data_IF_709850818246
#
_entry.id   IF_709850818246
#
_cell.length_a   1.000
_cell.length_b   1.000
_cell.length_c   1.000
_cell.angle_alpha   90.00
_cell.angle_beta   90.00
_cell.angle_gamma   90.00
#
_symmetry.space_group_name_H-M   'P 1'
#
loop_
_entity.id
_entity.type
_entity.pdbx_description
1 polymer ?
#
# COMPACT_ATOMS: atom_id res chain seq x y z
N UNK A 1 15.00 -21.89 31.28
CA UNK A 1 15.72 -20.72 32.04
C UNK A 1 14.54 -19.59 31.52
N UNK A 2 15.01 -18.43 32.10
CA UNK A 2 13.61 -16.99 32.12
C UNK A 2 14.64 -16.76 30.95
N UNK A 3 13.97 -16.14 29.47
CA UNK A 3 13.99 -15.29 28.51
C UNK A 3 14.95 -13.87 29.04
N UNK A 4 15.91 -13.60 28.52
CA UNK A 4 15.98 -11.68 28.49
C UNK A 4 14.66 -11.41 28.66
N UNK A 5 14.87 -10.31 30.37
CA UNK A 5 14.20 -9.52 30.50
C UNK A 5 13.93 -8.56 29.39
N UNK A 6 12.68 -7.61 29.39
CA UNK A 6 12.99 -6.47 28.10
C UNK A 6 14.27 -5.33 28.38
N UNK A 7 14.72 -5.20 29.53
CA UNK A 7 15.91 -4.48 30.13
C UNK A 7 16.82 -4.79 28.99
N UNK A 8 17.40 -6.24 29.31
CA UNK A 8 18.87 -6.63 28.37
C UNK A 8 18.10 -6.05 27.20
N UNK A 9 17.03 -6.61 26.52
CA UNK A 9 16.62 -6.35 25.14
C UNK A 9 16.65 -4.80 24.67
N UNK A 10 16.31 -3.83 25.41
CA UNK A 10 16.50 -2.91 25.19
C UNK A 10 18.21 -2.29 25.17
N UNK A 11 18.43 -2.51 26.15
CA UNK A 11 20.20 -2.72 26.50
C UNK A 11 20.66 -2.77 25.15
N UNK A 12 20.59 -4.12 24.59
CA UNK A 12 20.92 -4.63 23.09
C UNK A 12 20.83 -3.92 21.91
N UNK A 13 19.21 -3.46 22.10
CA UNK A 13 18.58 -2.75 20.67
C UNK A 13 19.22 -1.59 20.49
N UNK A 14 18.78 -0.52 21.77
CA UNK A 14 19.27 0.51 21.68
C UNK A 14 20.02 1.45 21.02
N UNK A 15 21.08 1.16 21.06
CA UNK A 15 22.68 1.69 20.55
C UNK A 15 22.73 1.53 19.15
N UNK A 16 21.51 0.62 18.42
CA UNK A 16 21.65 0.35 17.08
C UNK A 16 20.48 1.30 16.63
N UNK A 17 19.85 1.95 17.10
CA UNK A 17 18.34 2.60 16.81
C UNK A 17 18.39 4.08 17.12
N UNK A 18 19.15 4.78 15.85
CA UNK A 18 19.47 6.36 15.41
C UNK A 18 18.54 7.30 15.13
N UNK A 19 18.50 8.43 15.15
CA UNK A 19 18.14 9.56 14.82
C UNK A 19 18.14 9.72 13.40
N UNK A 20 17.49 10.87 12.89
CA UNK A 20 17.85 11.00 11.40
C UNK A 20 16.80 12.28 11.23
N UNK A 21 17.90 12.87 10.96
CA UNK A 21 16.96 15.02 10.69
C UNK A 21 17.69 14.81 9.30
N UNK A 22 17.04 15.32 8.74
CA UNK A 22 16.35 15.63 7.07
C UNK A 22 16.24 17.48 6.54
N UNK A 23 17.10 17.90 6.30
CA UNK A 23 16.97 19.10 6.19
C UNK A 23 16.10 19.84 4.50
N UNK A 24 15.01 20.07 4.41
CA UNK A 24 14.43 20.37 3.69
C UNK A 24 14.30 21.80 3.37
N UNK A 25 14.90 22.15 1.81
CA UNK A 25 14.69 23.53 1.35
C UNK A 25 13.38 24.12 1.05
N UNK A 26 12.09 24.13 1.47
CA UNK A 26 10.89 25.14 1.15
C UNK A 26 11.17 26.21 -0.16
N UNK A 27 10.83 26.08 -1.16
CA UNK A 27 10.67 27.02 -1.64
C UNK A 27 8.33 26.96 -1.28
N UNK A 28 8.19 28.37 -0.99
CA UNK A 28 7.12 28.43 -0.35
C UNK A 28 5.96 28.52 -1.38
N UNK A 29 5.68 27.50 -2.23
CA UNK A 29 4.45 27.10 -2.86
C UNK A 29 3.75 25.90 -2.90
N UNK A 30 3.47 25.58 -1.85
CA UNK A 30 3.42 24.39 -0.94
C UNK A 30 2.97 24.41 0.31
N UNK A 31 2.29 23.51 0.83
CA UNK A 31 1.95 23.42 2.61
C UNK A 31 2.83 22.86 3.37
N UNK A 32 3.37 23.18 4.30
CA UNK A 32 4.41 23.69 5.09
C UNK A 32 4.38 22.07 5.31
N UNK A 33 5.82 21.54 5.46
CA UNK A 33 6.65 20.02 6.29
C UNK A 33 6.23 19.48 7.41
N UNK A 34 5.61 20.67 8.09
CA UNK A 34 4.69 19.88 9.53
C UNK A 34 3.29 19.95 9.08
N UNK A 35 3.09 20.38 7.98
CA UNK A 35 0.98 19.95 7.68
C UNK A 35 1.46 18.45 7.11
N UNK A 36 2.97 17.65 6.28
CA UNK A 36 3.11 16.27 6.33
C UNK A 36 3.05 15.37 7.44
N UNK A 37 3.77 15.58 8.29
CA UNK A 37 4.02 14.81 10.05
C UNK A 37 2.41 15.06 10.31
N UNK A 38 1.96 16.41 10.52
CA UNK A 38 0.23 16.25 10.86
C UNK A 38 -0.84 15.10 10.38
N UNK A 39 -0.12 15.32 8.75
CA UNK A 39 -1.54 14.53 8.02
C UNK A 39 -1.04 12.88 8.45
N UNK A 40 0.08 12.63 8.47
CA UNK A 40 0.98 10.98 9.06
C UNK A 40 0.56 10.44 10.39
N UNK A 41 0.65 11.60 11.31
CA UNK A 41 0.42 11.90 13.04
C UNK A 41 -0.55 12.64 13.30
N UNK A 42 -1.54 13.73 13.11
CA UNK A 42 -2.26 14.31 13.41
C UNK A 42 -1.37 15.67 13.90
N UNK A 43 -2.21 16.38 14.50
CA UNK A 43 -1.58 17.56 15.08
C UNK A 43 -0.99 17.43 16.87
N UNK A 44 -0.57 17.03 17.38
CA UNK A 44 0.36 17.16 18.56
C UNK A 44 -0.37 17.88 19.54
N UNK A 45 -0.55 19.19 19.30
CA UNK A 45 -1.32 20.16 19.76
C UNK A 45 -2.25 20.85 19.49
N UNK A 46 -3.86 20.19 20.13
CA UNK A 46 -5.40 20.99 19.41
C UNK A 46 -5.50 22.39 19.92
N UNK A 47 -5.64 23.20 19.59
CA UNK A 47 -6.30 24.26 19.67
C UNK A 47 -4.89 25.43 20.03
N UNK A 48 -3.65 25.62 19.17
CA UNK A 48 -2.99 27.02 19.07
C UNK A 48 -4.20 27.55 17.97
N UNK A 49 -4.16 28.97 18.34
CA UNK A 49 -4.61 29.75 17.51
C UNK A 49 -3.84 30.14 16.02
N UNK A 50 -4.05 29.89 15.26
CA UNK A 50 -3.32 30.30 13.80
C UNK A 50 -3.88 31.73 13.97
N UNK A 51 -2.48 32.49 14.09
CA UNK A 51 -1.81 33.85 14.80
C UNK A 51 -2.15 34.47 13.38
N UNK A 52 -2.65 35.88 13.45
CA UNK A 52 -3.07 36.47 12.00
C UNK A 52 -1.97 36.75 11.35
N UNK A 53 -1.94 36.59 9.84
CA UNK A 53 -1.21 36.85 9.02
C UNK A 53 -0.28 38.13 8.89
N UNK A 54 1.00 38.40 9.29
CA UNK A 54 1.54 39.78 8.94
C UNK A 54 2.25 38.83 7.76
N UNK A 55 2.51 39.96 6.51
CA UNK A 55 2.92 39.69 5.09
C UNK A 55 4.52 40.04 5.10
N UNK A 56 4.91 39.16 5.37
CA UNK A 56 6.74 39.28 5.80
C UNK A 56 7.10 38.50 4.13
N UNK A 57 7.96 39.30 3.77
CA UNK A 57 8.72 38.85 2.48
C UNK A 57 8.65 37.36 2.09
N UNK A 58 9.28 36.89 1.20
CA UNK A 58 9.29 35.42 0.66
C UNK A 58 10.84 35.50 1.04
N UNK A 59 11.63 34.76 2.33
CA UNK A 59 12.20 33.98 2.82
C UNK A 59 12.31 32.52 2.73
N UNK A 60 13.35 31.89 2.01
CA UNK A 60 13.69 30.58 1.82
C UNK A 60 13.29 30.05 2.96
N UNK A 61 12.47 29.02 3.51
CA UNK A 61 12.12 28.31 4.76
C UNK A 61 13.28 26.99 4.69
N UNK A 62 14.19 26.87 5.79
CA UNK A 62 14.63 25.69 5.88
C UNK A 62 13.46 25.10 7.17
N UNK A 63 13.35 23.62 6.58
CA UNK A 63 12.28 22.92 7.20
C UNK A 63 13.33 21.88 7.98
N UNK A 64 13.07 21.14 8.77
CA UNK A 64 13.95 19.76 9.17
C UNK A 64 12.90 18.62 9.32
N UNK A 65 12.29 17.80 8.60
CA UNK A 65 11.98 16.70 9.01
C UNK A 65 13.05 15.52 9.98
N UNK A 66 12.05 14.85 10.64
CA UNK A 66 12.90 14.04 11.82
C UNK A 66 12.55 12.89 12.08
N UNK A 67 13.17 11.56 11.86
CA UNK A 67 12.39 10.23 12.14
C UNK A 67 13.37 9.70 12.61
N UNK A 68 13.29 8.03 12.87
CA UNK A 68 14.58 7.25 13.48
C UNK A 68 14.91 5.87 11.97
N UNK A 69 16.25 5.94 12.51
CA UNK A 69 16.51 4.76 11.61
C UNK A 69 16.86 3.56 12.44
N UNK A 70 17.10 2.50 11.67
CA UNK A 70 18.05 0.82 12.61
C UNK A 70 19.05 0.72 11.89
N UNK A 71 20.11 0.89 12.18
CA UNK A 71 21.79 0.00 11.70
C UNK A 71 21.44 -1.56 11.78
N UNK A 72 21.63 -1.81 10.33
CA UNK A 72 21.81 -3.84 9.81
C UNK A 72 23.09 -4.17 9.68
N UNK A 73 23.93 -2.62 9.56
CA UNK A 73 25.14 -3.84 9.34
C UNK A 73 26.30 -2.65 9.75
N UNK A 74 27.27 -3.24 10.32
CA UNK A 74 28.36 -2.74 11.15
C UNK A 74 29.02 -1.57 10.18
N UNK A 75 29.21 -1.48 8.71
CA UNK A 75 29.57 -0.66 8.51
C UNK A 75 28.85 0.87 8.20
N UNK A 76 27.41 0.57 8.54
CA UNK A 76 26.64 2.21 8.50
C UNK A 76 25.94 2.10 7.26
N UNK A 77 24.76 0.48 7.44
CA UNK A 77 23.65 0.37 6.63
C UNK A 77 22.92 0.96 7.72
N UNK A 78 21.80 1.50 7.44
CA UNK A 78 20.41 1.69 8.44
C UNK A 78 19.18 2.26 7.31
N UNK A 79 18.17 0.82 7.63
CA UNK A 79 16.83 1.27 7.47
C UNK A 79 16.37 2.56 7.73
N UNK A 80 15.07 2.77 7.23
CA UNK A 80 14.45 3.91 7.58
C UNK A 80 12.88 4.24 6.86
N UNK A 81 11.95 4.98 6.96
CA UNK A 81 10.99 5.19 6.24
C UNK A 81 11.47 6.09 5.01
N UNK A 82 10.55 5.66 3.67
CA UNK A 82 10.99 6.86 2.80
C UNK A 82 10.24 8.34 3.27
N UNK A 83 9.17 8.42 3.76
CA UNK A 83 8.93 9.56 4.21
C UNK A 83 9.88 10.48 5.22
N UNK A 84 10.37 9.86 5.58
CA UNK A 84 11.49 10.39 6.77
C UNK A 84 12.56 11.13 5.91
N UNK A 85 13.48 10.49 4.88
CA UNK A 85 13.99 11.10 4.39
C UNK A 85 13.74 11.57 2.76
N UNK A 86 12.41 11.62 2.24
CA UNK A 86 12.39 11.93 1.01
C UNK A 86 11.69 13.40 1.04
N UNK A 87 12.50 14.26 -0.39
CA UNK A 87 12.91 15.82 -0.44
C UNK A 87 14.06 16.44 0.26
N UNK A 88 14.98 15.71 1.32
CA UNK A 88 16.00 15.77 2.15
C UNK A 88 16.72 16.25 0.85
N UNK A 89 17.41 17.60 1.35
CA UNK A 89 19.54 18.02 0.41
C UNK A 89 20.58 17.72 1.42
N UNK A 90 20.15 17.13 2.98
CA UNK A 90 21.33 16.83 3.52
C UNK A 90 20.27 15.90 4.63
N UNK A 91 20.73 15.12 5.40
CA UNK A 91 20.75 13.69 5.91
C UNK A 91 21.46 13.93 7.12
N UNK A 92 21.55 14.11 8.37
CA UNK A 92 22.07 13.77 9.35
C UNK A 92 22.18 12.72 10.00
N UNK A 93 22.80 11.62 10.79
CA UNK A 93 22.37 10.68 11.47
C UNK A 93 23.47 10.77 12.85
N UNK A 94 22.23 10.48 13.47
CA UNK A 94 22.79 11.37 15.01
C UNK A 94 22.51 9.59 16.15
N UNK A 95 23.77 9.23 16.21
CA UNK A 95 23.77 8.09 17.49
C UNK A 95 23.20 7.95 18.66
N UNK A 96 23.05 7.02 19.47
CA UNK A 96 22.40 7.30 20.87
C UNK A 96 23.96 8.00 21.79
N UNK A 97 25.30 7.82 21.62
CA UNK A 97 26.22 8.14 22.04
C UNK A 97 26.37 9.10 21.55
N UNK A 98 26.00 10.23 20.70
CA UNK A 98 26.10 11.86 20.17
C UNK A 98 27.02 11.95 19.10
N UNK A 99 27.53 11.08 18.82
CA UNK A 99 28.56 11.02 17.15
C UNK A 99 27.08 11.38 16.19
N UNK A 100 28.24 12.26 15.49
CA UNK A 100 26.64 12.30 13.82
C UNK A 100 27.71 12.25 13.09
N UNK A 101 26.59 11.76 12.15
CA UNK A 101 27.71 11.39 10.78
C UNK A 101 26.42 12.05 9.49
N UNK A 102 27.31 12.07 8.54
CA UNK A 102 26.32 12.48 6.95
C UNK A 102 25.86 11.67 6.60
N UNK A 103 24.58 11.17 6.24
CA UNK A 103 23.95 10.61 5.89
C UNK A 103 23.68 10.49 4.44
N UNK A 104 24.07 9.11 3.56
CA UNK A 104 23.63 9.54 2.31
C UNK A 104 22.57 8.21 1.92
N UNK A 105 21.75 8.62 1.11
CA UNK A 105 20.27 7.76 0.21
C UNK A 105 21.43 7.00 -0.32
N UNK A 106 21.08 5.41 -0.33
CA UNK A 106 21.21 4.40 -1.26
C UNK A 106 20.42 3.96 -2.45
N UNK A 107 19.23 4.29 -1.74
CA UNK A 107 17.83 4.30 -2.38
C UNK A 107 16.68 4.29 -1.97
N UNK A 108 15.56 4.56 -2.29
CA UNK A 108 14.61 4.52 -2.04
C UNK A 108 12.90 3.74 -2.56
N UNK A 109 12.03 3.34 -1.85
CA UNK A 109 11.19 2.31 -2.23
C UNK A 109 9.64 3.05 -1.70
N UNK A 110 9.37 4.19 -2.12
CA UNK A 110 8.08 4.97 -1.87
C UNK A 110 6.71 4.06 -1.44
N UNK A 111 6.76 3.03 -2.70
CA UNK A 111 5.75 2.25 -2.74
C UNK A 111 5.40 1.10 -1.28
N UNK A 112 6.41 1.25 -0.68
CA UNK A 112 6.04 0.44 0.87
C UNK A 112 6.35 1.12 1.70
N UNK A 113 6.53 2.51 1.67
CA UNK A 113 7.96 3.10 2.67
C UNK A 113 8.19 2.65 3.17
N UNK A 114 9.39 2.81 2.47
CA UNK A 114 10.93 2.02 3.09
C UNK A 114 11.96 3.36 2.26
N UNK A 115 13.57 3.22 2.78
CA UNK A 115 14.84 3.93 2.63
C UNK A 115 15.67 3.28 3.02
N UNK A 116 16.67 3.39 2.36
CA UNK A 116 18.15 2.66 2.88
C UNK A 116 19.45 4.06 2.88
N UNK A 117 19.57 4.29 3.95
CA UNK A 117 20.99 5.55 4.05
C UNK A 117 21.96 4.48 4.89
N UNK A 118 23.46 4.94 4.10
CA UNK A 118 25.00 4.64 4.11
C UNK A 118 25.37 5.96 4.87
N UNK A 119 26.02 6.04 5.70
CA UNK A 119 27.07 7.30 6.61
C UNK A 119 28.16 6.58 6.63
N UNK A 120 29.24 7.01 6.61
CA UNK A 120 30.96 6.64 6.87
C UNK A 120 31.23 6.08 8.40
N UNK A 121 31.04 5.18 8.44
CA UNK A 121 31.43 4.50 9.98
C UNK A 121 31.79 3.06 9.93
N UNK A 122 32.32 2.79 10.75
CA UNK A 122 32.92 1.25 10.90
C UNK A 122 32.79 1.02 12.41
N UNK A 123 32.45 -0.58 12.54
CA UNK A 123 31.90 -1.11 13.95
C UNK A 123 31.07 -0.10 15.01
N UNK A 124 29.78 -0.12 14.00
CA UNK A 124 28.34 0.10 14.16
C UNK A 124 27.88 -0.62 15.03
N UNK A 125 27.13 -0.44 15.94
CA UNK A 125 26.11 -1.33 16.76
C UNK A 125 25.26 -1.79 15.99
N UNK A 126 24.90 -2.82 15.89
CA UNK A 126 23.19 -3.72 14.90
C UNK A 126 22.66 -4.07 15.65
N UNK A 127 21.10 -4.00 14.92
CA UNK A 127 20.09 -5.12 15.13
C UNK A 127 20.12 -6.45 14.39
N UNK A 128 19.66 -7.45 14.62
CA UNK A 128 19.86 -8.88 14.03
C UNK A 128 18.30 -9.21 13.28
N UNK A 129 18.74 -9.16 12.00
CA UNK A 129 17.44 -9.65 11.73
C UNK A 129 16.50 -10.38 11.81
N UNK A 130 15.24 -10.59 12.66
CA UNK A 130 14.58 -11.78 12.91
C UNK A 130 13.57 -12.40 11.60
N UNK A 131 12.30 -12.85 12.15
CA UNK A 131 11.91 -13.77 10.93
C UNK A 131 10.13 -13.27 11.17
N UNK A 132 9.77 -12.15 10.91
CA UNK A 132 8.34 -12.00 11.04
C UNK A 132 7.53 -12.73 10.17
N UNK A 133 7.75 -13.86 9.31
CA UNK A 133 6.74 -15.10 8.66
C UNK A 133 6.43 -15.51 10.07
N UNK A 134 6.92 -15.97 11.01
CA UNK A 134 6.93 -16.66 12.15
C UNK A 134 6.00 -15.70 13.57
N UNK A 135 5.81 -14.54 13.29
CA UNK A 135 5.30 -13.86 14.62
C UNK A 135 4.05 -14.12 14.60
N UNK A 136 3.13 -14.69 15.45
CA UNK A 136 1.93 -14.86 16.43
C UNK A 136 1.23 -13.65 17.28
N UNK A 137 0.33 -13.21 16.86
CA UNK A 137 -0.42 -12.52 17.51
C UNK A 137 -0.91 -13.15 19.24
N UNK A 138 -0.10 -11.96 20.04
CA UNK A 138 -0.27 -11.85 21.60
C UNK A 138 1.48 -12.15 21.43
N UNK A 139 2.34 -12.11 20.59
CA UNK A 139 4.20 -12.42 21.26
C UNK A 139 4.27 -10.91 21.49
N UNK A 140 4.89 -10.61 22.37
CA UNK A 140 5.71 -9.34 23.15
C UNK A 140 6.53 -9.04 22.10
N UNK A 141 6.56 -7.28 21.89
CA UNK A 141 7.07 -6.86 21.29
C UNK A 141 7.27 -5.52 21.64
N UNK A 142 8.60 -4.82 21.33
CA UNK A 142 9.18 -3.54 21.92
C UNK A 142 9.81 -2.32 20.71
N UNK A 143 9.28 -1.45 20.53
CA UNK A 143 9.37 -0.50 19.48
C UNK A 143 10.05 0.47 20.60
N UNK A 144 11.04 0.79 19.03
CA UNK A 144 12.26 1.16 19.81
C UNK A 144 12.69 2.46 18.75
N UNK A 145 12.44 3.75 18.92
CA UNK A 145 12.79 4.96 18.39
C UNK A 145 14.16 5.98 19.05
N UNK A 146 14.67 7.22 18.43
CA UNK A 146 15.37 8.12 19.15
C UNK A 146 14.83 9.20 18.27
N UNK A 147 13.30 9.66 19.24
CA UNK A 147 13.37 11.03 19.01
C UNK A 147 13.86 12.32 19.57
N UNK A 148 13.69 13.35 18.83
CA UNK A 148 14.86 14.42 19.49
C UNK A 148 16.14 13.95 19.50
N UNK A 149 16.52 12.84 19.33
CA UNK A 149 18.36 12.69 19.02
C UNK A 149 18.75 12.92 20.54
N UNK A 150 18.45 13.08 22.21
CA UNK A 150 18.41 13.26 23.23
C UNK A 150 18.83 12.19 23.55
N UNK A 151 17.48 11.27 23.64
CA UNK A 151 17.19 9.84 24.40
C UNK A 151 16.46 8.87 23.64
N UNK A 152 17.18 7.78 23.28
CA UNK A 152 16.02 6.30 22.59
C UNK A 152 14.97 6.53 23.82
N UNK A 153 13.64 6.29 22.58
CA UNK A 153 12.55 5.78 23.60
C UNK A 153 12.21 4.44 23.51
N UNK A 154 11.76 3.73 24.25
CA UNK A 154 11.55 2.30 24.25
C UNK A 154 9.93 1.74 24.68
N UNK A 155 9.17 1.67 24.17
CA UNK A 155 7.96 1.27 24.55
C UNK A 155 7.64 -0.36 24.67
N UNK A 156 6.82 -1.24 25.52
CA UNK A 156 6.61 -2.60 25.22
C UNK A 156 5.11 -2.38 24.66
N UNK A 157 4.81 -3.76 24.20
CA UNK A 157 3.37 -3.70 23.76
C UNK A 157 3.40 -5.81 22.91
N UNK A 158 2.62 -5.80 22.70
CA UNK A 158 1.89 -7.37 21.84
C UNK A 158 1.89 -6.58 20.42
N UNK A 159 2.17 -8.14 19.45
CA UNK A 159 1.64 -8.28 18.49
C UNK A 159 -0.22 -8.34 18.24
N UNK A 160 -0.82 -7.44 17.85
CA UNK A 160 -2.15 -6.83 17.62
C UNK A 160 -2.89 -8.11 16.76
N UNK A 161 -2.36 -7.52 15.37
CA UNK A 161 -2.87 -8.22 14.75
C UNK A 161 -1.45 -8.30 13.53
N UNK A 162 -1.88 -9.34 12.16
CA UNK A 162 -0.69 -9.52 11.07
C UNK A 162 -1.18 -9.69 9.92
N UNK A 163 -0.57 -8.80 8.82
CA UNK A 163 -1.49 -8.79 7.29
C UNK A 163 -2.03 -7.98 7.21
N UNK A 164 -2.21 -6.74 7.73
CA UNK A 164 -2.84 -5.61 7.47
C UNK A 164 -2.44 -4.79 6.44
N UNK A 165 -3.33 -4.91 5.35
CA UNK A 165 -3.67 -3.76 4.48
C UNK A 165 -5.10 -3.88 3.72
N UNK A 166 -5.17 -2.79 2.28
CA UNK A 166 -6.53 -1.82 3.00
C UNK A 166 -6.81 -0.64 3.59
N UNK A 167 -5.30 -0.28 4.27
CA UNK A 167 -5.36 0.69 4.98
C UNK A 167 -5.49 2.02 4.26
N UNK A 168 -4.49 2.26 3.28
CA UNK A 168 -4.25 3.42 2.17
C UNK A 168 -2.95 4.29 2.66
N UNK A 169 -2.10 3.39 3.13
CA UNK A 169 -1.05 4.43 3.89
C UNK A 169 0.18 4.04 3.21
N UNK A 170 0.43 2.74 2.21
CA UNK A 170 1.47 2.88 1.25
C UNK A 170 0.65 1.99 0.00
N UNK A 171 1.46 1.19 -1.21
CA UNK A 171 0.80 0.66 -2.07
C UNK A 171 1.38 -0.37 -2.26
N UNK A 172 2.22 -1.28 -1.33
CA UNK A 172 2.28 -2.61 -0.74
C UNK A 172 2.35 -2.95 0.99
N UNK A 173 1.37 -3.12 1.44
CA UNK A 173 0.61 -3.46 2.71
C UNK A 173 0.55 -4.85 3.28
N UNK A 174 1.40 -4.71 4.06
CA UNK A 174 1.66 -6.38 4.88
C UNK A 174 1.76 -6.10 6.64
N UNK A 175 1.37 -5.23 7.06
CA UNK A 175 1.70 -4.21 8.39
C UNK A 175 1.67 -5.64 9.30
N UNK A 176 2.13 -5.26 10.26
CA UNK A 176 2.05 -5.58 11.98
C UNK A 176 2.02 -4.91 12.49
N UNK A 177 0.47 -4.73 13.12
CA UNK A 177 -0.44 -4.16 13.97
C UNK A 177 -0.06 -4.25 15.22
N UNK A 178 0.34 -3.19 16.54
CA UNK A 178 0.72 -3.21 17.66
C UNK A 178 0.45 -2.30 18.21
N UNK A 179 -0.04 -2.55 19.73
CA UNK A 179 -0.16 -1.90 21.28
C UNK A 179 0.97 -1.27 21.65
N UNK A 180 2.43 -1.91 21.22
CA UNK A 180 3.40 -0.93 21.40
C UNK A 180 2.67 0.69 21.32
N UNK A 181 3.37 1.96 22.04
CA UNK A 181 3.11 3.12 21.83
C UNK A 181 4.32 3.26 20.85
N UNK A 182 3.56 3.84 19.09
CA UNK A 182 4.25 4.61 18.44
C UNK A 182 4.17 5.90 18.26
N UNK A 183 4.78 6.65 18.21
CA UNK A 183 4.68 8.30 18.87
C UNK A 183 5.27 8.96 17.11
N UNK A 184 5.34 10.10 17.10
CA UNK A 184 6.07 11.03 16.17
C UNK A 184 7.90 10.71 16.64
N UNK A 185 8.79 10.57 15.75
CA UNK A 185 10.12 10.44 15.40
C UNK A 185 10.26 8.92 16.16
N UNK A 186 9.37 8.08 16.55
CA UNK A 186 9.96 6.51 16.30
C UNK A 186 9.52 6.32 14.70
N UNK A 187 8.83 6.64 13.59
CA UNK A 187 8.74 5.92 12.34
C UNK A 187 10.28 5.91 11.91
N UNK A 188 10.24 4.58 11.38
CA UNK A 188 11.15 4.24 10.99
C UNK A 188 12.59 3.94 12.02
N UNK A 189 12.76 3.76 13.29
CA UNK A 189 12.82 2.78 14.34
C UNK A 189 12.77 1.84 14.36
N UNK A 190 13.04 0.37 15.02
CA UNK A 190 12.62 -0.84 15.33
C UNK A 190 11.76 -1.19 15.87
N UNK A 191 10.66 -2.23 15.47
CA UNK A 191 10.22 -2.98 16.31
C UNK A 191 10.55 -4.50 16.46
N UNK A 192 11.31 -4.94 17.58
CA UNK A 192 11.91 -5.92 17.79
C UNK A 192 11.07 -6.84 18.73
N UNK A 193 11.18 -8.28 19.08
CA UNK A 193 10.85 -9.47 19.69
C UNK A 193 11.51 -9.51 20.70
N UNK A 194 10.83 -10.50 21.74
CA UNK A 194 11.37 -11.09 22.89
C UNK A 194 13.15 -11.46 22.91
N UNK A 195 13.62 -11.75 21.93
CA UNK A 195 15.08 -11.47 21.78
C UNK A 195 15.83 -10.81 21.33
N UNK A 196 15.39 -9.54 20.82
CA UNK A 196 16.02 -8.53 20.24
C UNK A 196 16.12 -8.44 19.32
N UNK A 197 15.36 -9.39 17.97
CA UNK A 197 15.40 -9.36 16.64
C UNK A 197 14.55 -8.51 15.86
N UNK A 198 15.12 -7.84 15.01
CA UNK A 198 14.14 -6.88 14.47
C UNK A 198 13.19 -7.38 13.58
N UNK A 199 11.98 -7.55 13.84
CA UNK A 199 10.58 -8.02 12.90
C UNK A 199 9.91 -7.22 12.37
N UNK A 200 10.26 -5.35 12.61
CA UNK A 200 9.69 -4.71 11.49
C UNK A 200 10.29 -3.59 11.86
N UNK A 201 9.48 -2.50 10.34
CA UNK A 201 10.23 -0.94 10.94
C UNK A 201 8.96 0.05 11.66
N UNK A 202 8.99 0.38 12.07
CA UNK A 202 8.04 1.20 12.97
C UNK A 202 7.42 2.48 11.93
N UNK A 203 6.22 2.36 11.52
CA UNK A 203 5.80 3.06 10.37
C UNK A 203 4.83 4.08 10.39
N UNK A 204 3.67 3.91 11.53
CA UNK A 204 2.63 4.70 11.53
C UNK A 204 1.41 4.25 12.32
N UNK A 205 0.83 5.13 12.69
CA UNK A 205 -0.27 5.06 13.83
C UNK A 205 -1.61 5.02 13.05
N UNK A 206 -2.70 4.52 13.42
CA UNK A 206 -4.12 4.80 13.33
C UNK A 206 -4.66 6.08 14.14
N UNK A 207 -5.00 7.03 13.92
CA UNK A 207 -5.28 8.03 14.48
C UNK A 207 -6.46 8.85 14.33
N UNK A 208 -7.20 9.40 15.27
CA UNK A 208 -8.61 10.15 14.59
C UNK A 208 -7.76 11.89 15.52
N UNK A 209 -6.58 11.35 16.09
CA UNK A 209 -6.71 13.07 16.95
C UNK A 209 -4.95 13.71 16.50
N UNK A 210 -4.12 12.42 16.03
CA UNK A 210 -2.86 12.44 15.66
C UNK A 210 -2.42 11.74 17.45
N UNK A 211 -2.53 11.54 18.59
CA UNK A 211 -2.15 10.97 19.44
C UNK A 211 -1.84 9.54 18.65
N UNK A 212 -1.05 8.73 20.00
CA UNK A 212 -1.36 7.30 20.11
C UNK A 212 -2.65 6.54 20.89
N UNK A 213 -3.32 5.99 19.80
CA UNK A 213 -4.93 5.49 20.64
C UNK A 213 -4.67 3.76 20.47
N UNK A 214 -3.72 3.54 21.38
CA UNK A 214 -4.05 1.72 20.87
C UNK A 214 -3.52 1.13 19.60
N UNK A 215 -3.14 1.17 18.88
CA UNK A 215 -3.29 0.66 17.41
C UNK A 215 -1.67 1.69 16.67
N UNK A 216 -0.23 1.00 16.53
CA UNK A 216 0.34 1.25 15.96
C UNK A 216 0.65 0.21 14.51
N UNK A 217 1.55 0.70 13.75
CA UNK A 217 1.87 0.02 12.59
C UNK A 217 3.23 -0.06 12.43
N UNK A 218 4.07 -1.17 12.03
CA UNK A 218 5.15 -1.83 11.37
C UNK A 218 5.43 -2.63 10.25
N UNK A 219 6.17 -1.86 9.43
CA UNK A 219 6.44 -2.42 8.14
C UNK A 219 7.50 -4.35 8.75
N UNK A 220 6.82 -5.09 8.32
CA UNK A 220 7.58 -6.30 8.73
C UNK A 220 8.73 -6.71 7.82
N UNK A 221 9.61 -7.17 8.61
CA UNK A 221 11.27 -7.95 7.74
C UNK A 221 11.05 -8.72 6.60
N UNK A 222 9.84 -9.82 6.49
CA UNK A 222 9.72 -10.33 5.37
C UNK A 222 9.69 -9.79 4.32
N UNK A 223 9.14 -8.35 4.32
CA UNK A 223 8.96 -7.22 3.41
C UNK A 223 10.50 -6.43 3.22
N UNK A 224 10.37 -5.84 4.20
CA UNK A 224 11.80 -5.07 4.63
C UNK A 224 13.09 -5.41 3.93
N UNK A 225 13.59 -6.67 4.43
CA UNK A 225 14.93 -7.04 4.12
C UNK A 225 14.94 -7.40 2.67
N UNK A 226 14.23 -7.71 1.89
CA UNK A 226 14.26 -8.11 0.26
C UNK A 226 14.63 -6.74 -0.56
N UNK A 227 13.69 -5.84 0.50
CA UNK A 227 14.18 -4.47 -0.37
C UNK A 227 15.41 -4.13 -0.01
N UNK A 228 16.14 -3.91 1.06
CA UNK A 228 17.40 -3.51 1.59
C UNK A 228 18.24 -3.99 0.71
N UNK A 229 17.94 -5.49 0.70
CA UNK A 229 18.96 -6.53 -0.28
C UNK A 229 18.89 -5.79 -1.90
N UNK A 230 17.78 -5.30 -2.16
CA UNK A 230 17.92 -4.88 -3.55
C UNK A 230 18.28 -3.39 -3.74
N UNK A 231 18.27 -2.79 -2.49
CA UNK A 231 18.31 -0.95 -2.42
C UNK A 231 20.01 -0.99 -2.58
N UNK A 232 20.67 -2.12 -1.26
CA UNK A 232 22.22 -1.82 -1.32
C UNK A 232 23.18 -2.41 -2.73
N UNK A 233 22.32 -3.93 -3.29
CA UNK A 233 22.51 -4.08 -4.66
C UNK A 233 22.81 -3.22 -5.76
N UNK A 234 21.63 -2.43 -5.77
CA UNK A 234 21.30 -1.98 -7.22
C UNK A 234 20.71 -0.58 -7.66
N UNK A 235 20.72 -0.17 -6.38
CA UNK A 235 19.95 1.28 -5.81
C UNK A 235 18.88 1.35 -6.54
N UNK A 236 17.72 0.54 -6.15
CA UNK A 236 16.67 0.15 -7.02
C UNK A 236 15.74 -0.61 -6.33
N UNK A 237 14.00 -0.84 -6.30
CA UNK A 237 13.89 -2.25 -5.57
C UNK A 237 12.82 -2.72 -7.38
N UNK A 238 13.22 -3.83 -7.40
CA UNK A 238 12.95 -4.90 -8.08
C UNK A 238 11.86 -5.42 -8.08
N UNK A 239 10.43 -5.94 -8.17
CA UNK A 239 10.09 -6.26 -8.04
C UNK A 239 9.49 -7.35 -9.26
N UNK A 240 8.43 -8.70 -8.75
CA UNK A 240 7.95 -9.67 -9.59
C UNK A 240 6.61 -8.70 -9.84
N UNK A 241 6.08 -9.14 -11.43
CA UNK A 241 4.84 -8.29 -12.14
C UNK A 241 4.28 -9.36 -12.92
N UNK A 242 2.92 -9.56 -12.65
CA UNK A 242 2.14 -10.52 -13.54
C UNK A 242 1.54 -9.20 -14.37
N UNK A 243 1.53 -8.16 -14.62
CA UNK A 243 0.14 -6.99 -15.69
C UNK A 243 -1.20 -7.46 -15.42
N UNK A 244 -1.76 -7.40 -14.52
CA UNK A 244 -3.29 -7.33 -14.17
C UNK A 244 -3.79 -6.78 -13.21
N UNK A 245 -4.92 -5.92 -13.55
CA UNK A 245 -5.87 -5.19 -12.57
C UNK A 245 -6.68 -6.25 -11.93
N UNK A 246 -6.34 -5.80 -10.40
CA UNK A 246 -7.15 -6.99 -9.74
C UNK A 246 -8.04 -6.48 -8.22
N UNK A 247 -9.09 -7.21 -8.27
CA UNK A 247 -9.97 -6.60 -6.85
C UNK A 247 -10.61 -7.74 -6.33
N UNK A 248 -10.71 -7.66 -4.91
CA UNK A 248 -11.10 -8.21 -3.83
C UNK A 248 -12.72 -9.23 -4.71
N UNK A 249 -13.16 -10.53 -3.80
CA UNK A 249 -14.54 -10.71 -4.38
C UNK A 249 -15.82 -10.46 -2.99
N UNK A 250 -16.76 -9.99 -3.33
CA UNK A 250 -17.87 -9.99 -2.26
C UNK A 250 -18.91 -11.15 -2.81
N UNK A 251 -19.59 -11.05 -1.86
CA UNK A 251 -20.52 -12.90 -1.80
C UNK A 251 -21.40 -12.54 -3.56
N UNK A 252 -21.76 -11.09 -4.02
CA UNK A 252 -22.52 -11.03 -5.09
C UNK A 252 -21.85 -11.15 -6.44
N UNK A 253 -20.10 -10.70 -6.51
CA UNK A 253 -19.39 -11.26 -7.44
C UNK A 253 -18.93 -12.39 -7.16
N UNK A 254 -19.11 -13.30 -6.21
CA UNK A 254 -18.35 -15.12 -5.85
C UNK A 254 -19.30 -15.56 -6.69
N UNK A 255 -21.14 -15.14 -6.41
CA UNK A 255 -21.74 -15.82 -7.60
C UNK A 255 -21.96 -15.29 -8.87
N UNK A 256 -21.65 -14.80 -8.99
CA UNK A 256 -21.64 -14.31 -10.69
C UNK A 256 -20.41 -14.70 -11.25
N UNK A 257 -19.51 -15.24 -10.49
CA UNK A 257 -18.36 -16.28 -11.11
C UNK A 257 -18.04 -17.29 -10.88
N UNK A 258 -19.40 -18.18 -10.50
CA UNK A 258 -20.16 -19.73 -10.15
C UNK A 258 -18.52 -19.95 -8.76
N UNK A 259 -18.58 -18.78 -7.81
CA UNK A 259 -17.85 -19.48 -6.64
C UNK A 259 -18.35 -19.70 -5.57
N UNK A 260 -17.61 -21.21 -4.66
CA UNK A 260 -18.81 -21.23 -3.85
C UNK A 260 -18.28 -19.99 -2.44
N UNK A 261 -17.53 -19.64 -2.65
CA UNK A 261 -16.89 -18.66 -1.17
C UNK A 261 -16.31 -17.49 -1.85
N UNK A 262 -15.98 -16.17 -1.18
CA UNK A 262 -15.66 -15.04 -1.99
C UNK A 262 -13.80 -15.35 -1.74
N UNK A 263 -13.50 -16.14 -1.79
CA UNK A 263 -12.19 -16.06 -1.90
C UNK A 263 -11.25 -15.81 -3.19
N UNK A 264 -9.65 -15.47 -2.85
CA UNK A 264 -9.15 -15.21 -4.17
C UNK A 264 -9.16 -14.03 -4.52
N UNK A 265 -8.45 -13.82 -5.60
CA UNK A 265 -8.55 -12.20 -6.29
C UNK A 265 -8.92 -12.11 -8.31
N UNK A 266 -9.90 -11.91 -7.86
CA UNK A 266 -10.30 -11.39 -9.28
C UNK A 266 -9.73 -10.44 -10.42
N UNK A 267 -9.28 -10.97 -11.20
CA UNK A 267 -8.61 -10.10 -12.83
C UNK A 267 -9.68 -9.09 -13.37
N UNK A 268 -9.70 -8.14 -12.87
CA UNK A 268 -10.28 -6.70 -13.84
C UNK A 268 -10.22 -6.64 -14.75
N UNK A 269 -8.77 -6.76 -15.29
CA UNK A 269 -7.61 -6.10 -16.58
C UNK A 269 -6.72 -6.98 -16.55
N UNK A 270 -6.47 -7.08 -18.10
CA UNK A 270 -4.94 -7.56 -18.44
C UNK A 270 -4.26 -6.67 -19.01
N UNK A 271 -2.95 -6.54 -18.46
CA UNK A 271 -2.29 -5.28 -19.95
C UNK A 271 -1.76 -6.57 -21.23
N UNK A 272 -1.84 -5.87 -21.97
CA UNK A 272 -1.06 -6.22 -23.14
C UNK A 272 0.56 -6.21 -23.23
N UNK A 273 1.11 -7.33 -23.55
CA UNK A 273 2.40 -7.70 -23.60
C UNK A 273 2.82 -8.13 -21.85
N UNK A 274 1.86 -8.35 -21.27
CA UNK A 274 2.27 -8.82 -19.85
C UNK A 274 2.50 -9.99 -19.74
N UNK A 275 2.76 -10.39 -18.45
CA UNK A 275 3.30 -11.79 -18.05
C UNK A 275 1.67 -12.41 -18.26
N UNK A 276 1.15 -11.97 -17.64
CA UNK A 276 -0.44 -12.54 -17.50
C UNK A 276 -0.72 -12.82 -19.09
N UNK A 277 -1.32 -12.08 -19.98
CA UNK A 277 -1.47 -11.91 -21.35
C UNK A 277 -0.59 -13.07 -21.74
N UNK A 278 1.04 -13.29 -22.16
CA UNK A 278 1.77 -14.45 -22.16
C UNK A 278 1.47 -15.73 -21.53
N UNK A 279 1.09 -15.86 -20.41
CA UNK A 279 0.48 -17.02 -19.66
C UNK A 279 -0.62 -17.73 -19.75
N UNK A 280 -1.70 -16.75 -20.74
CA UNK A 280 -2.92 -16.81 -21.09
C UNK A 280 -4.41 -16.65 -19.89
N UNK A 281 -3.71 -15.85 -18.54
CA UNK A 281 -4.54 -15.32 -18.07
C UNK A 281 -5.23 -14.30 -18.59
N UNK A 282 -6.78 -14.15 -18.27
CA UNK A 282 -7.37 -13.48 -18.53
C UNK A 282 -8.62 -12.40 -17.95
N UNK A 283 -9.28 -11.73 -18.19
CA UNK A 283 -10.42 -10.46 -17.51
C UNK A 283 -11.22 -11.55 -17.36
N UNK A 284 -11.95 -11.39 -16.10
CA UNK A 284 -13.02 -12.12 -15.34
C UNK A 284 -12.58 -13.84 -14.76
N UNK A 285 -11.33 -14.10 -15.05
CA UNK A 285 -10.49 -15.31 -14.01
C UNK A 285 -10.54 -14.80 -13.05
N UNK A 286 -10.76 -15.68 -11.60
CA UNK A 286 -10.71 -15.78 -10.27
C UNK A 286 -8.98 -16.84 -10.10
N UNK A 287 -8.29 -15.54 -9.51
CA UNK A 287 -7.21 -16.52 -9.05
C UNK A 287 -7.36 -17.23 -7.79
N UNK A 288 -7.37 -18.33 -7.27
CA UNK A 288 -7.31 -18.79 -6.36
C UNK A 288 -6.61 -19.61 -5.33
N UNK A 289 -5.58 -19.76 -6.01
CA UNK A 289 -4.04 -20.29 -5.56
C UNK A 289 -2.92 -19.53 -6.39
N UNK A 290 -1.70 -19.30 -5.75
CA UNK A 290 -0.61 -19.14 -6.03
C UNK A 290 0.37 -20.19 -5.97
N UNK A 291 1.20 -20.49 -6.65
CA UNK A 291 2.24 -21.49 -6.46
C UNK A 291 2.00 -22.39 -5.59
N UNK A 292 0.84 -23.26 -5.42
CA UNK A 292 -0.11 -23.90 -4.67
C UNK A 292 -0.16 -23.35 -3.04
N UNK A 293 0.01 -22.52 -2.82
CA UNK A 293 -1.00 -21.70 -1.91
C UNK A 293 -2.22 -20.92 -1.78
N UNK A 294 -3.04 -21.08 -0.93
CA UNK A 294 -4.15 -20.61 -1.39
C UNK A 294 -4.06 -18.94 -1.17
N UNK A 295 -5.29 -17.56 -2.01
CA UNK A 295 -5.46 -16.71 -2.40
C UNK A 295 -6.23 -16.60 -1.89
N UNK A 296 -6.32 -15.30 -0.41
CA UNK A 296 -7.61 -15.17 -0.10
C UNK A 296 -8.20 -13.94 -0.33
N UNK A 297 -7.30 -12.87 -0.91
CA UNK A 297 -7.75 -11.48 -1.45
C UNK A 297 -6.62 -10.92 -2.27
N UNK A 298 -7.22 -9.59 -3.03
CA UNK A 298 -6.45 -8.99 -4.02
C UNK A 298 -4.87 -8.94 -3.66
N UNK A 299 -5.13 -8.54 -1.88
CA UNK A 299 -3.78 -7.83 -1.44
C UNK A 299 -2.88 -9.51 -1.00
N UNK A 300 -3.08 -10.44 -0.71
CA UNK A 300 -2.30 -11.74 -0.86
C UNK A 300 -1.99 -12.12 -1.94
N UNK A 301 -2.74 -12.10 -3.03
CA UNK A 301 -1.76 -12.30 -4.45
C UNK A 301 -0.80 -11.28 -4.60
N UNK A 302 -0.99 -9.86 -4.81
CA UNK A 302 -0.42 -9.38 -5.06
C UNK A 302 1.23 -8.81 -4.12
N UNK A 303 0.98 -9.63 -2.97
CA UNK A 303 2.12 -9.39 -1.87
C UNK A 303 3.29 -10.77 -2.63
N UNK A 304 2.64 -11.77 -2.49
CA UNK A 304 2.72 -13.39 -3.50
C UNK A 304 3.64 -13.41 -4.58
N UNK A 305 3.01 -12.03 -5.12
CA UNK A 305 3.40 -11.88 -6.91
C UNK A 305 5.00 -10.82 -6.84
N UNK A 306 4.73 -10.32 -5.74
CA UNK A 306 5.98 -9.12 -5.91
C UNK A 306 7.11 -9.34 -5.05
N UNK A 307 6.82 -10.49 -4.00
CA UNK A 307 7.71 -11.45 -3.48
C UNK A 307 8.58 -12.75 -4.60
N UNK A 308 7.61 -12.88 -5.33
CA UNK A 308 8.82 -13.76 -6.62
C UNK A 308 9.35 -13.20 -7.22
N UNK A 309 10.52 -13.95 -7.47
CA UNK A 309 11.80 -13.36 -8.73
C UNK A 309 11.51 -13.48 -9.71
N UNK A 310 12.12 -12.20 -10.12
CA UNK A 310 11.71 -12.27 -12.10
C UNK A 310 12.46 -13.08 -12.77
N UNK A 311 11.89 -13.60 -14.25
CA UNK A 311 11.88 -15.08 -14.62
C UNK A 311 11.66 -16.11 -13.91
N UNK A 312 11.29 -15.93 -12.57
CA UNK A 312 10.61 -17.65 -11.83
C UNK A 312 9.44 -17.62 -12.65
N UNK A 313 8.92 -18.82 -13.11
CA UNK A 313 8.02 -19.51 -13.49
C UNK A 313 7.24 -19.84 -11.76
N UNK A 314 5.47 -19.44 -12.01
CA UNK A 314 5.01 -19.46 -10.89
C UNK A 314 3.78 -20.35 -11.88
N UNK A 315 3.32 -21.41 -10.94
CA UNK A 315 1.54 -21.72 -11.27
C UNK A 315 0.77 -20.63 -10.35
N UNK A 316 -0.50 -20.34 -11.32
CA UNK A 316 -1.44 -19.99 -10.80
C UNK A 316 -2.82 -20.87 -10.94
N UNK A 317 -3.57 -21.33 -9.78
CA UNK A 317 -4.75 -22.07 -10.24
C UNK A 317 -5.85 -21.26 -10.37
N UNK A 318 -6.69 -20.88 -11.30
CA UNK A 318 -7.95 -20.31 -11.92
C UNK A 318 -9.32 -20.83 -12.16
N UNK A 319 -9.94 -20.25 -11.95
CA UNK A 319 -11.61 -20.23 -11.82
C UNK A 319 -11.79 -19.19 -12.92
N UNK A 320 -12.47 -20.05 -13.99
CA UNK A 320 -12.57 -19.62 -15.13
C UNK A 320 -13.84 -19.99 -16.09
N UNK A 321 -14.96 -19.41 -15.63
CA UNK A 321 -16.53 -19.62 -16.50
C UNK A 321 -16.83 -21.16 -15.42
N UNK A 322 -16.89 -20.80 -14.13
CA UNK A 322 -17.16 -22.06 -12.84
C UNK A 322 -16.18 -23.29 -13.36
N UNK A 323 -15.22 -23.27 -13.77
CA UNK A 323 -13.83 -24.38 -13.97
C UNK A 323 -12.66 -24.00 -13.26
N UNK A 324 -11.86 -24.71 -12.06
CA UNK A 324 -10.55 -24.67 -12.44
C UNK A 324 -9.69 -25.29 -13.70
N UNK A 325 -8.41 -24.59 -13.64
CA UNK A 325 -7.47 -24.21 -14.48
C UNK A 325 -5.99 -24.36 -13.82
N UNK A 326 -5.07 -24.71 -14.14
CA UNK A 326 -3.61 -24.27 -13.72
C UNK A 326 -2.92 -23.69 -15.44
N UNK A 327 -2.44 -22.13 -14.89
CA UNK A 327 -2.19 -21.69 -15.76
C UNK A 327 -0.25 -21.17 -15.42
N UNK A 328 0.49 -21.55 -16.18
CA UNK A 328 2.15 -21.48 -16.21
C UNK A 328 2.49 -19.94 -16.62
N UNK A 329 2.92 -18.78 -15.41
CA UNK A 329 3.17 -17.46 -16.17
C UNK A 329 4.66 -17.43 -15.38
N UNK A 330 5.42 -16.75 -16.76
CA UNK A 330 6.92 -16.47 -16.61
C UNK A 330 6.81 -15.09 -15.77
N UNK A 331 7.22 -14.75 -14.12
CA UNK A 331 7.07 -12.99 -13.55
C UNK A 331 8.00 -12.57 -14.00
N UNK A 332 7.66 -11.41 -14.85
CA UNK A 332 8.38 -10.26 -14.95
C UNK A 332 8.58 -9.02 -14.33
N UNK A 333 9.39 -7.90 -14.72
CA UNK A 333 9.87 -6.95 -14.20
C UNK A 333 8.13 -6.02 -14.03
N UNK A 334 7.96 -5.28 -12.65
CA UNK A 334 7.33 -4.35 -12.80
C UNK A 334 7.74 -3.37 -13.71
N UNK A 335 7.26 -2.53 -14.63
CA UNK A 335 7.59 -0.85 -15.57
C UNK A 335 7.25 -0.10 -14.48
N UNK A 336 8.25 1.15 -15.08
CA UNK A 336 7.85 2.24 -14.58
C UNK A 336 6.60 2.70 -14.04
N UNK A 337 6.67 3.59 -13.03
CA UNK A 337 5.12 3.77 -12.57
C UNK A 337 4.00 3.86 -13.30
N UNK A 338 3.43 2.65 -13.52
CA UNK A 338 1.79 2.19 -13.49
C UNK A 338 1.42 2.44 -11.91
N UNK A 339 0.33 3.40 -12.51
CA UNK A 339 -0.58 4.03 -11.70
C UNK A 339 -1.75 2.79 -10.99
N UNK A 340 -1.45 2.32 -10.32
CA UNK A 340 -2.26 1.46 -9.33
C UNK A 340 -3.51 1.94 -8.71
N UNK A 341 -4.86 2.06 -8.91
CA UNK A 341 -6.18 2.83 -8.44
C UNK A 341 -6.06 2.14 -7.34
N UNK A 342 -6.42 2.95 -6.13
CA UNK A 342 -6.82 2.40 -4.97
C UNK A 342 -8.26 1.96 -4.86
N UNK A 343 -8.59 0.91 -3.88
CA UNK A 343 -10.08 0.64 -3.84
C UNK A 343 -10.77 1.20 -2.17
N UNK A 344 -11.87 1.76 -2.41
CA UNK A 344 -12.73 1.85 -1.22
C UNK A 344 -14.41 1.60 -1.51
N UNK A 345 -15.10 1.24 -0.60
CA UNK A 345 -16.24 0.59 -0.36
C UNK A 345 -17.59 0.84 -0.95
N UNK A 346 -18.86 0.19 -0.19
CA UNK A 346 -19.81 0.05 -1.11
C UNK A 346 -21.08 -0.19 -0.60
N UNK A 347 -22.50 0.28 -0.31
CA UNK A 347 -23.33 -0.81 -0.27
C UNK A 347 -25.15 0.33 -0.73
N UNK A 348 -26.19 -0.67 -1.18
CA UNK A 348 -26.20 -1.64 -2.16
C UNK A 348 -27.96 -1.58 -2.65
N UNK A 349 -28.05 -2.15 -3.77
CA UNK A 349 -29.34 -2.61 -4.26
C UNK A 349 -29.90 -1.96 -6.07
N UNK A 350 -30.64 -2.53 -6.76
CA UNK A 350 -31.01 -2.41 -8.04
C UNK A 350 -31.51 -1.24 -9.34
N UNK A 351 -30.32 -1.40 -10.22
CA UNK A 351 -30.45 -0.17 -11.93
C UNK A 351 -31.48 0.43 -11.81
N UNK A 352 -31.89 1.10 -11.35
CA UNK A 352 -32.79 2.28 -11.56
C UNK A 352 -31.90 4.01 -10.94
N UNK A 353 -31.78 4.73 -12.17
CA UNK A 353 -31.45 5.75 -12.02
C UNK A 353 -30.15 6.15 -12.52
N UNK A 354 -29.95 5.47 -13.49
CA UNK A 354 -28.94 5.56 -13.71
C UNK A 354 -28.72 6.56 -15.45
N UNK A 355 -28.74 7.86 -15.59
CA UNK A 355 -28.20 8.70 -17.14
C UNK A 355 -27.15 8.67 -17.79
N UNK A 356 -26.97 8.13 -18.87
CA UNK A 356 -26.06 7.82 -19.48
C UNK A 356 -26.23 8.03 -21.11
N UNK A 357 -24.70 8.22 -21.53
CA UNK A 357 -24.62 8.90 -23.18
C UNK A 357 -23.47 8.04 -23.68
N UNK A 358 -23.45 8.35 -25.32
CA UNK A 358 -22.47 7.46 -26.07
C UNK A 358 -21.33 8.34 -25.39
N UNK A 359 -19.95 7.47 -24.97
CA UNK A 359 -18.97 7.70 -25.04
C UNK A 359 -18.23 7.90 -26.17
N UNK A 360 -17.70 9.76 -26.65
CA UNK A 360 -17.06 10.43 -27.92
C UNK A 360 -15.42 10.65 -27.03
N UNK A 361 -15.08 10.69 -28.10
CA UNK A 361 -13.59 10.60 -28.47
C UNK A 361 -12.82 12.18 -27.66
N UNK A 362 -13.72 13.36 -27.24
CA UNK A 362 -13.20 13.89 -26.26
C UNK A 362 -14.06 13.49 -24.95
N UNK A 363 -14.93 13.61 -24.08
CA UNK A 363 -15.33 12.71 -22.56
C UNK A 363 -14.26 11.76 -22.68
N UNK A 364 -13.57 10.36 -23.69
CA UNK A 364 -12.58 9.56 -23.27
C UNK A 364 -11.59 9.99 -23.02
N UNK A 365 -11.16 11.11 -23.86
CA UNK A 365 -9.66 11.73 -23.83
C UNK A 365 -9.68 12.47 -21.81
N UNK A 366 -11.02 13.43 -21.64
CA UNK A 366 -10.78 13.82 -20.72
C UNK A 366 -10.71 13.20 -19.47
N UNK A 367 -11.47 11.82 -19.31
CA UNK A 367 -11.14 10.52 -18.10
C UNK A 367 -10.11 9.78 -18.28
N UNK A 368 -8.78 9.89 -19.20
CA UNK A 368 -7.84 9.27 -19.50
C UNK A 368 -7.77 8.22 -19.90
N UNK A 369 -9.07 8.02 -21.27
CA UNK A 369 -8.74 6.90 -21.67
C UNK A 369 -8.40 6.46 -23.12
N UNK A 370 -8.06 5.82 -22.90
CA UNK A 370 -7.30 4.81 -24.72
C UNK A 370 -8.46 5.29 -25.90
N UNK A 371 -7.60 5.86 -26.76
CA UNK A 371 -8.63 6.68 -28.03
C UNK A 371 -9.35 5.43 -28.56
N UNK A 372 -9.31 4.17 -27.95
CA UNK A 372 -10.08 2.91 -28.57
C UNK A 372 -11.01 2.25 -27.47
N UNK A 373 -11.23 2.67 -26.37
CA UNK A 373 -12.17 2.43 -25.34
C UNK A 373 -13.53 2.51 -25.61
N UNK A 374 -14.31 1.41 -26.18
CA UNK A 374 -15.70 1.41 -26.45
C UNK A 374 -16.72 1.51 -25.16
N UNK A 375 -17.81 1.93 -24.77
CA UNK A 375 -18.76 2.15 -23.66
C UNK A 375 -19.89 2.89 -23.79
N UNK A 376 -20.74 3.42 -22.79
CA UNK A 376 -21.23 4.29 -22.04
C UNK A 376 -20.83 5.13 -21.26
N UNK A 377 -20.67 6.42 -21.04
CA UNK A 377 -20.58 7.04 -19.94
C UNK A 377 -21.89 7.39 -19.36
N UNK A 378 -21.53 7.30 -17.65
CA UNK A 378 -22.38 7.86 -16.79
C UNK A 378 -22.13 9.44 -16.66
N UNK A 379 -23.21 10.05 -16.94
CA UNK A 379 -23.47 11.48 -16.76
C UNK A 379 -23.82 11.46 -15.32
N UNK A 380 -25.15 11.05 -14.77
CA UNK A 380 -25.38 11.23 -13.43
C UNK A 380 -26.07 9.91 -12.75
N UNK A 381 -26.07 9.94 -11.97
CA UNK A 381 -26.53 9.00 -10.86
C UNK A 381 -27.19 9.45 -10.09
N UNK A 382 -28.89 9.10 -9.80
CA UNK A 382 -29.75 9.34 -8.82
C UNK A 382 -29.22 9.38 -7.53
N UNK A 383 -29.13 9.97 -6.71
CA UNK A 383 -29.27 9.76 -4.91
C UNK A 383 -30.16 8.50 -4.43
N UNK A 384 -29.82 7.93 -3.57
CA UNK A 384 -29.97 6.39 -3.12
C UNK A 384 -30.44 5.64 -4.29
N UNK A 385 -30.39 5.82 -5.47
CA UNK A 385 -30.72 4.80 -6.29
C UNK A 385 -29.83 3.33 -6.37
N UNK A 386 -29.38 2.90 -7.34
CA UNK A 386 -29.56 1.56 -7.40
C UNK A 386 -28.08 1.48 -8.27
N UNK A 387 -27.84 1.97 -9.05
CA UNK A 387 -26.48 2.19 -9.22
C UNK A 387 -25.92 2.67 -8.30
N UNK A 388 -26.32 3.98 -7.72
CA UNK A 388 -25.90 4.86 -6.69
C UNK A 388 -24.65 4.09 -4.99
N UNK A 389 -25.59 3.32 -4.76
CA UNK A 389 -25.74 2.39 -3.95
C UNK A 389 -24.42 1.05 -4.46
N UNK A 390 -24.61 0.67 -5.59
CA UNK A 390 -23.41 -0.21 -6.24
C UNK A 390 -22.14 0.07 -6.30
N UNK A 391 -22.20 1.72 -6.05
CA UNK A 391 -21.07 2.57 -5.96
C UNK A 391 -20.47 3.19 -7.33
N UNK A 392 -21.17 3.30 -8.70
CA UNK A 392 -21.30 3.81 -9.64
C UNK A 392 -21.41 5.36 -9.30
N UNK A 393 -20.85 6.18 -10.09
CA UNK A 393 -20.65 7.42 -9.85
C UNK A 393 -20.81 8.17 -11.93
N UNK A 394 -20.97 9.11 -11.58
CA UNK A 394 -20.64 9.81 -12.54
C UNK A 394 -19.10 10.30 -13.53
N UNK A 395 -19.12 9.44 -14.18
CA UNK A 395 -17.61 9.59 -15.09
C UNK A 395 -17.27 7.96 -14.92
N UNK A 396 -17.79 7.28 -14.69
CA UNK A 396 -18.00 5.80 -15.06
C UNK A 396 -18.44 5.36 -16.55
N UNK A 397 -17.48 4.42 -17.33
CA UNK A 397 -17.75 3.99 -18.26
C UNK A 397 -18.19 2.83 -18.33
N UNK A 398 -19.51 2.44 -18.54
CA UNK A 398 -20.17 0.55 -18.75
C UNK A 398 -19.56 0.02 -20.16
N UNK A 399 -18.45 -0.93 -19.99
CA UNK A 399 -18.22 -1.46 -20.70
C UNK A 399 -19.03 -2.89 -21.24
N UNK A 400 -19.24 -3.56 -20.49
CA UNK A 400 -20.19 -4.80 -20.39
C UNK A 400 -21.00 -4.77 -19.31
N UNK A 401 -22.33 -5.61 -20.03
CA UNK A 401 -23.15 -6.40 -18.93
C UNK A 401 -23.57 -7.03 -18.83
N UNK A 402 -23.41 -8.28 -17.61
CA UNK A 402 -23.75 -9.93 -18.13
C UNK A 402 -22.81 -9.85 -18.91
N UNK A 403 -21.42 -10.10 -19.29
CA UNK A 403 -20.43 -10.35 -20.03
C UNK A 403 -20.98 -9.99 -21.73
N UNK A 404 -22.05 -9.46 -22.04
CA UNK A 404 -22.16 -8.64 -22.90
C UNK A 404 -21.65 -7.56 -23.42
N UNK A 405 -20.69 -7.45 -24.26
CA UNK A 405 -20.28 -5.68 -24.44
C UNK A 405 -21.19 -5.27 -24.88
N UNK A 406 -20.68 -3.48 -24.22
CA UNK A 406 -21.69 -2.52 -24.63
C UNK A 406 -20.80 -1.51 -25.59
N UNK A 407 -21.25 -1.24 -26.41
CA UNK A 407 -20.08 -0.47 -27.46
C UNK A 407 -20.57 1.07 -27.78
N UNK A 408 -22.10 0.83 -27.79
CA UNK A 408 -22.79 1.71 -28.50
C UNK A 408 -23.99 2.41 -27.05
N UNK A 409 -24.82 3.45 -27.09
CA UNK A 409 -26.04 3.44 -26.49
C UNK A 409 -27.44 2.44 -26.66
N UNK A 410 -27.49 2.13 -27.95
CA UNK A 410 -28.16 1.17 -28.29
C UNK A 410 -27.96 -0.26 -28.07
N UNK A 411 -26.33 -0.60 -27.76
CA UNK A 411 -25.69 -1.99 -26.73
C UNK A 411 -26.84 -1.72 -25.25
N UNK A 412 -26.37 -0.65 -24.79
CA UNK A 412 -26.90 -0.66 -23.44
C UNK A 412 -28.42 -0.83 -23.42
N UNK A 413 -29.10 -0.19 -24.58
CA UNK A 413 -30.46 0.03 -23.99
C UNK A 413 -31.10 -1.63 -24.16
N UNK A 414 -30.20 -2.05 -25.56
CA UNK A 414 -30.96 -3.69 -25.95
C UNK A 414 -30.77 -4.60 -24.78
N UNK A 415 -29.64 -4.47 -24.21
CA UNK A 415 -28.91 -4.99 -22.98
C UNK A 415 -29.87 -4.87 -22.09
N UNK A 416 -30.02 -3.44 -21.49
CA UNK A 416 -30.72 -3.48 -20.27
C UNK A 416 -32.05 -3.83 -20.14
N UNK A 417 -32.66 -3.44 -21.49
CA UNK A 417 -34.17 -4.20 -21.43
C UNK A 417 -34.61 -5.20 -21.19
N UNK A 418 -33.44 -6.13 -21.43
CA UNK A 418 -33.41 -7.88 -21.07
C UNK A 418 -33.54 -8.10 -19.63
N UNK A 419 -32.52 -7.50 -19.23
CA UNK A 419 -32.42 -7.71 -17.41
C UNK A 419 -33.78 -8.01 -17.21
N UNK A 420 -33.52 -9.18 -16.17
CA UNK A 420 -34.70 -9.67 -15.32
C UNK A 420 -34.93 -8.99 -13.86
N UNK A 421 -36.20 -8.98 -13.58
CA UNK A 421 -36.09 -8.33 -11.88
C UNK A 421 -35.92 -9.06 -11.09
N UNK A 422 -35.08 -8.49 -9.82
CA UNK A 422 -34.54 -9.10 -8.82
C UNK A 422 -33.17 -10.04 -9.24
N UNK A 423 -32.74 -10.31 -10.20
CA UNK A 423 -31.40 -10.88 -10.38
C UNK A 423 -30.36 -9.72 -9.96
N UNK A 424 -28.89 -10.22 -10.18
CA UNK A 424 -27.90 -9.19 -10.34
C UNK A 424 -27.48 -9.12 -12.08
N UNK A 425 -27.13 -8.04 -11.82
CA UNK A 425 -26.47 -7.42 -13.30
C UNK A 425 -24.99 -7.22 -13.21
N UNK A 426 -23.78 -8.08 -13.36
CA UNK A 426 -22.81 -7.88 -13.50
C UNK A 426 -22.13 -6.80 -14.55
N UNK A 427 -21.33 -5.86 -14.09
CA UNK A 427 -21.15 -4.95 -14.97
C UNK A 427 -19.51 -4.68 -14.95
N UNK A 428 -18.82 -4.91 -15.99
CA UNK A 428 -18.00 -3.97 -16.09
C UNK A 428 -17.89 -2.83 -16.48
N UNK A 429 -16.87 -1.97 -15.51
CA UNK A 429 -16.90 -0.33 -15.85
C UNK A 429 -15.19 0.05 -16.25
N UNK A 430 -15.19 0.91 -16.59
CA UNK A 430 -14.04 1.83 -15.82
C UNK A 430 -14.22 2.72 -15.60
N UNK A 431 -13.44 3.31 -14.57
CA UNK A 431 -12.83 4.01 -13.48
C UNK A 431 -11.94 5.31 -13.44
N UNK A 432 -11.70 6.20 -14.31
CA UNK A 432 -10.80 6.81 -14.11
C UNK A 432 -9.35 6.27 -14.85
N UNK A 433 -9.73 5.55 -15.96
CA UNK A 433 -8.61 4.36 -16.37
C UNK A 433 -8.80 2.87 -16.04
N UNK A 434 -8.89 3.05 -15.00
CA UNK A 434 -9.35 1.46 -13.93
C UNK A 434 -10.20 0.38 -14.51
N UNK A 435 -9.99 -1.22 -14.54
CA UNK A 435 -11.32 -1.43 -15.31
C UNK A 435 -11.77 -2.38 -13.82
N UNK A 436 -13.04 -2.26 -13.47
CA UNK A 436 -13.63 -2.80 -12.52
C UNK A 436 -14.75 -3.83 -12.79
N UNK A 437 -15.26 -5.19 -12.26
CA UNK A 437 -16.63 -5.37 -12.45
C UNK A 437 -17.32 -5.04 -10.66
N UNK A 438 -18.43 -4.67 -11.29
CA UNK A 438 -18.92 -3.99 -9.74
C UNK A 438 -20.61 -4.97 -9.96
N UNK A 439 -21.22 -5.87 -9.09
CA UNK A 439 -22.55 -5.91 -9.26
C UNK A 439 -23.74 -5.25 -8.74
N UNK A 440 -24.93 -4.97 -9.91
CA UNK A 440 -25.95 -3.89 -9.26
C UNK A 440 -26.63 -5.05 -9.28
N UNK A 441 -28.41 -5.01 -8.26
CA UNK A 441 -29.44 -5.59 -8.47
C UNK A 441 -29.82 -4.99 -9.73
N UNK A 442 -31.05 -5.86 -9.99
CA UNK A 442 -32.56 -5.31 -10.83
C UNK A 442 -33.22 -5.51 -10.61
#
# INVERSE_FOLDING_TARGET
>A
MAGPGFTEVAKAVTPAVVNITAARTVRREGPDPRDQMEEFFGSPFPGRPRGPFAPGEPRDGHATGMGSGVVVSPDGYIVTNNHVVEGARELTVTLPDKREFTGRVVGTDPKSDLAVIKVDAQHLPTVSWGDSAKLQVGEYVLAVGNPFGLTSTVTSGIVSALGRGHMGITQYEDFIQTDAAINPGNSGGALVNAAGELVGINTAILSRTGGYQGVGFAIPVSMAKPIYESLVATGKVVRGYLGVGIQDLNQDLAKSFDLKQPQGALVSDVNEDSPAAKGGLKQGDVIVRYQGSPIQDAAALQRAVTRTPIGAKATLTVVRNGHEMDLAVTIGEQPGPVKVAGAEKSLEHALAGLEVQGLDQRAARELGLGSHTQGVLVVNVEPDSQADRAGIVPGDVIREINRQAVKSLQDFERIASNLKKHQGALLLINRKGASLFITVKV
#
